data_IF_485683478545
#
_entry.id   IF_485683478545
#
_cell.length_a   1.000
_cell.length_b   1.000
_cell.length_c   1.000
_cell.angle_alpha   90.00
_cell.angle_beta   90.00
_cell.angle_gamma   90.00
#
_symmetry.space_group_name_H-M   'P 1'
#
loop_
_entity.id
_entity.type
_entity.pdbx_description
1 polymer ?
#
# COMPACT_ATOMS: atom_id res chain seq x y z
N UNK A 1 -29.01 29.81 8.78
CA UNK A 1 -27.94 30.28 7.96
C UNK A 1 -26.82 30.78 8.08
N UNK A 2 -26.48 31.19 9.29
CA UNK A 2 -25.60 31.83 9.75
C UNK A 2 -24.31 31.08 10.28
N UNK A 3 -24.84 29.83 10.96
CA UNK A 3 -24.00 29.09 12.10
C UNK A 3 -23.16 27.99 10.60
N UNK A 4 -23.60 28.29 9.37
CA UNK A 4 -22.71 27.47 8.08
C UNK A 4 -21.81 28.67 7.50
N UNK A 5 -22.10 29.40 7.71
CA UNK A 5 -21.20 30.89 7.48
C UNK A 5 -19.91 31.13 8.72
N UNK A 6 -20.85 31.33 10.02
CA UNK A 6 -19.78 31.46 11.08
C UNK A 6 -19.70 30.31 12.11
N UNK A 7 -19.54 29.34 12.32
CA UNK A 7 -19.78 28.15 13.08
C UNK A 7 -19.23 28.68 14.67
N UNK A 8 -18.16 29.90 14.87
CA UNK A 8 -17.52 30.17 15.78
C UNK A 8 -17.38 31.77 16.02
N UNK A 9 -18.79 32.28 15.88
CA UNK A 9 -19.20 33.59 16.35
C UNK A 9 -18.64 34.14 17.41
N UNK A 10 -17.73 35.35 17.62
CA UNK A 10 -17.23 36.23 18.46
C UNK A 10 -18.08 37.13 19.12
N UNK A 11 -17.60 37.26 20.25
CA UNK A 11 -18.43 38.24 21.51
C UNK A 11 -19.90 39.19 20.82
N UNK A 12 -19.05 40.51 19.67
CA UNK A 12 -19.60 41.30 19.01
C UNK A 12 -20.89 40.48 18.37
N UNK A 13 -20.58 39.68 17.16
CA UNK A 13 -21.42 38.96 16.52
C UNK A 13 -22.67 37.94 17.32
N UNK A 14 -22.09 37.83 18.23
CA UNK A 14 -22.77 36.77 19.29
C UNK A 14 -24.27 38.02 19.70
N UNK A 15 -23.62 39.29 20.63
CA UNK A 15 -24.06 40.45 21.22
C UNK A 15 -25.27 41.12 19.72
N UNK A 16 -24.84 40.68 18.15
CA UNK A 16 -25.88 41.56 17.25
C UNK A 16 -26.57 40.27 17.05
N UNK A 17 -26.64 39.19 16.67
CA UNK A 17 -27.29 38.44 16.73
C UNK A 17 -28.28 38.03 17.96
N UNK A 18 -28.16 38.03 19.16
CA UNK A 18 -29.13 38.10 20.36
C UNK A 18 -29.92 39.64 20.11
N UNK A 19 -29.46 40.29 19.84
CA UNK A 19 -30.81 41.17 19.60
C UNK A 19 -31.73 41.19 18.17
N UNK A 20 -31.10 41.03 17.04
CA UNK A 20 -31.91 40.41 15.81
C UNK A 20 -32.82 39.26 16.92
N UNK A 21 -32.50 38.05 16.94
CA UNK A 21 -33.38 37.29 17.66
C UNK A 21 -34.16 37.18 18.79
N UNK A 22 -33.69 38.48 19.75
CA UNK A 22 -34.06 38.61 20.57
C UNK A 22 -34.41 37.82 22.20
N UNK A 23 -32.94 37.25 22.20
CA UNK A 23 -33.11 35.85 23.08
C UNK A 23 -30.88 36.50 23.77
N UNK A 24 -30.94 35.71 25.32
CA UNK A 24 -29.80 36.18 25.77
C UNK A 24 -28.31 35.56 25.47
N UNK A 25 -27.26 36.95 25.25
CA UNK A 25 -26.50 36.39 24.44
C UNK A 25 -25.52 35.19 24.24
N UNK A 26 -25.74 34.77 26.10
CA UNK A 26 -25.37 33.43 26.78
C UNK A 26 -25.91 32.34 26.13
N UNK A 27 -27.41 32.00 26.06
CA UNK A 27 -28.22 31.53 24.88
C UNK A 27 -27.61 31.39 23.68
N UNK A 28 -27.05 32.10 22.79
CA UNK A 28 -26.53 32.07 21.41
C UNK A 28 -25.28 31.65 21.67
N UNK A 29 -24.16 31.88 22.84
CA UNK A 29 -23.41 31.17 22.96
C UNK A 29 -23.69 29.74 23.31
N UNK A 30 -24.47 28.78 23.95
CA UNK A 30 -24.49 27.67 24.21
C UNK A 30 -25.29 27.24 22.75
N UNK A 31 -26.14 27.50 22.26
CA UNK A 31 -27.29 27.35 21.15
C UNK A 31 -25.90 26.77 20.28
N UNK A 32 -24.69 27.76 19.80
CA UNK A 32 -23.54 27.19 18.29
C UNK A 32 -23.03 25.94 19.42
N UNK A 33 -22.35 26.19 20.55
CA UNK A 33 -22.01 24.60 21.23
C UNK A 33 -22.77 23.66 21.28
N UNK A 34 -23.73 23.62 21.28
CA UNK A 34 -24.51 22.78 21.96
C UNK A 34 -24.44 21.81 20.03
N UNK A 35 -24.48 23.07 18.93
CA UNK A 35 -24.92 22.91 17.24
C UNK A 35 -23.54 21.80 17.21
N UNK A 36 -22.65 22.55 17.61
CA UNK A 36 -21.13 22.28 16.69
C UNK A 36 -21.05 20.19 17.10
N UNK A 37 -21.37 19.88 18.70
CA UNK A 37 -21.65 18.81 19.51
C UNK A 37 -22.38 17.95 18.47
N UNK A 38 -23.36 18.43 18.05
CA UNK A 38 -24.51 17.46 17.50
C UNK A 38 -24.27 16.99 16.40
N UNK A 39 -23.84 17.83 15.94
CA UNK A 39 -22.66 17.61 14.25
C UNK A 39 -22.03 17.14 14.11
N UNK A 40 -21.04 17.08 15.26
CA UNK A 40 -20.21 15.98 15.67
C UNK A 40 -20.10 14.83 15.57
N UNK A 41 -21.21 14.49 16.74
CA UNK A 41 -22.12 13.55 16.83
C UNK A 41 -22.76 12.78 16.18
N UNK A 42 -23.62 13.62 15.37
CA UNK A 42 -23.81 13.11 13.82
C UNK A 42 -22.96 12.58 12.74
N UNK A 43 -22.34 13.25 12.59
CA UNK A 43 -21.20 12.87 11.72
C UNK A 43 -20.42 11.35 12.28
N UNK A 44 -19.88 11.50 13.53
CA UNK A 44 -18.86 9.92 14.11
C UNK A 44 -19.63 8.91 14.22
N UNK A 45 -21.35 9.18 14.26
CA UNK A 45 -22.12 7.76 14.14
C UNK A 45 -22.15 7.28 12.54
N UNK A 46 -22.62 8.17 11.87
CA UNK A 46 -22.33 7.68 10.40
C UNK A 46 -20.81 7.03 9.96
N UNK A 47 -19.90 7.93 10.30
CA UNK A 47 -18.75 7.31 9.80
C UNK A 47 -18.43 6.13 10.99
N UNK A 48 -18.97 5.66 12.07
CA UNK A 48 -19.00 4.36 12.45
C UNK A 48 -20.10 3.61 11.97
N UNK A 49 -21.23 3.85 11.76
CA UNK A 49 -21.57 2.78 10.85
C UNK A 49 -21.11 2.44 9.46
N UNK A 50 -20.57 3.50 9.12
CA UNK A 50 -19.79 2.92 7.64
C UNK A 50 -18.63 2.64 7.71
N UNK A 51 -17.99 2.60 9.00
CA UNK A 51 -16.86 1.55 8.86
C UNK A 51 -16.90 0.32 9.82
N UNK A 52 -18.33 0.55 10.28
CA UNK A 52 -18.61 -1.51 10.77
C UNK A 52 -19.36 -2.04 9.22
N UNK A 53 -19.75 -1.23 8.90
CA UNK A 53 -20.62 -1.97 7.30
C UNK A 53 -18.99 -2.52 6.28
N UNK A 54 -18.08 -1.64 5.98
CA UNK A 54 -16.99 -2.01 5.58
C UNK A 54 -16.02 -3.26 5.98
N UNK A 55 -16.00 -3.13 7.58
CA UNK A 55 -15.22 -4.16 8.03
C UNK A 55 -15.92 -5.07 7.95
N UNK A 56 -17.13 -6.10 8.07
CA UNK A 56 -18.27 -6.88 8.02
C UNK A 56 -17.69 -7.23 6.39
N UNK A 57 -17.82 -6.17 5.34
CA UNK A 57 -17.85 -6.85 3.82
C UNK A 57 -16.29 -7.65 4.12
N UNK A 58 -14.83 -6.78 4.50
CA UNK A 58 -13.83 -7.03 4.32
C UNK A 58 -13.56 -8.12 5.26
N UNK A 59 -14.48 -8.79 5.80
CA UNK A 59 -14.31 -10.00 6.81
C UNK A 59 -15.02 -11.34 6.33
N UNK A 60 -16.46 -11.00 5.51
CA UNK A 60 -16.50 -11.97 4.46
C UNK A 60 -15.70 -12.09 3.29
N UNK A 61 -14.99 -11.30 2.94
CA UNK A 61 -14.25 -11.62 1.20
C UNK A 61 -13.02 -12.18 2.08
N UNK A 62 -12.23 -12.09 3.19
CA UNK A 62 -11.45 -12.56 3.85
C UNK A 62 -11.62 -14.09 4.06
N UNK A 63 -12.77 -14.48 4.95
CA UNK A 63 -13.36 -16.15 4.97
C UNK A 63 -13.75 -16.79 3.47
N UNK A 64 -14.59 -16.47 2.94
CA UNK A 64 -14.56 -16.27 1.25
C UNK A 64 -12.75 -16.90 0.60
N UNK A 65 -11.76 -16.05 0.77
CA UNK A 65 -10.35 -16.16 -0.11
C UNK A 65 -9.58 -17.00 0.86
N UNK A 66 -9.88 -17.56 2.15
CA UNK A 66 -9.04 -18.49 3.36
C UNK A 66 -10.33 -19.92 3.02
N UNK A 67 -11.11 -19.86 2.60
CA UNK A 67 -11.79 -20.71 2.18
C UNK A 67 -11.96 -21.52 0.78
N UNK A 68 -11.71 -20.72 0.33
CA UNK A 68 -10.95 -21.07 -1.36
C UNK A 68 -9.24 -21.50 -1.47
N UNK A 69 -8.66 -20.60 -0.83
CA UNK A 69 -7.03 -21.28 -0.51
C UNK A 69 -7.37 -22.49 0.43
N UNK A 70 -8.20 -22.68 1.19
CA UNK A 70 -8.01 -24.13 2.20
C UNK A 70 -8.74 -25.32 1.30
N UNK A 71 -9.58 -25.09 -0.02
CA UNK A 71 -10.17 -26.08 -0.67
C UNK A 71 -9.39 -26.06 -2.15
N UNK A 72 -8.27 -25.70 -2.27
CA UNK A 72 -7.10 -25.77 -3.45
C UNK A 72 -6.36 -27.32 -2.43
N UNK A 73 -6.67 -28.28 -3.80
CA UNK A 73 -5.84 -30.01 -3.13
C UNK A 73 -5.10 -29.63 -4.21
N UNK A 74 -4.05 -30.24 -4.02
CA UNK A 74 -3.23 -30.62 -5.06
C UNK A 74 -3.54 -32.04 -5.64
N UNK A 75 -3.99 -32.10 -7.21
CA UNK A 75 -4.28 -33.15 -7.76
C UNK A 75 -3.19 -33.88 -7.82
N UNK A 76 -1.85 -33.93 -7.43
CA UNK A 76 -1.09 -35.04 -7.66
C UNK A 76 -0.69 -35.80 -6.20
N UNK A 77 -0.90 -34.85 -5.13
CA UNK A 77 -0.58 -35.97 -3.78
C UNK A 77 -1.91 -35.81 -2.99
N UNK A 78 -2.91 -35.34 -3.44
CA UNK A 78 -4.52 -34.91 -2.59
C UNK A 78 -4.09 -33.86 -1.20
N UNK A 79 -3.12 -33.53 -1.07
CA UNK A 79 -2.86 -32.88 0.22
C UNK A 79 -3.37 -31.10 0.79
N UNK A 80 -4.49 -30.75 1.16
CA UNK A 80 -4.59 -29.41 1.55
C UNK A 80 -3.47 -28.53 2.03
N UNK A 81 -3.49 -27.40 0.66
CA UNK A 81 -2.44 -26.41 1.13
C UNK A 81 -2.58 -25.75 2.60
N UNK A 82 -2.28 -26.15 3.48
CA UNK A 82 -2.31 -25.10 4.91
C UNK A 82 -1.55 -23.66 4.29
N UNK A 83 -2.19 -22.74 4.84
CA UNK A 83 -1.57 -20.90 5.13
C UNK A 83 -0.42 -21.17 5.36
N UNK A 84 -0.02 -21.77 6.29
CA UNK A 84 0.86 -21.67 6.73
C UNK A 84 1.81 -22.14 6.59
N UNK A 85 1.85 -23.45 5.82
CA UNK A 85 2.70 -23.86 4.62
C UNK A 85 3.46 -23.53 3.46
N UNK A 86 2.24 -22.63 2.89
CA UNK A 86 2.19 -21.99 1.80
C UNK A 86 3.10 -20.71 1.92
N UNK A 87 3.08 -20.02 2.70
CA UNK A 87 3.96 -19.07 3.76
C UNK A 87 5.51 -19.12 3.73
N UNK A 88 5.45 -20.75 4.35
CA UNK A 88 7.09 -21.38 4.22
C UNK A 88 7.22 -21.33 3.14
N UNK A 89 6.82 -21.87 2.21
CA UNK A 89 6.96 -22.58 0.91
C UNK A 89 7.91 -20.88 0.16
N UNK A 90 6.67 -20.26 0.27
CA UNK A 90 6.96 -18.44 -0.36
C UNK A 90 8.07 -18.26 0.16
N UNK A 91 8.93 -18.02 1.49
CA UNK A 91 9.72 -17.77 1.63
C UNK A 91 11.15 -18.45 1.26
N UNK A 92 11.01 -19.97 1.55
CA UNK A 92 12.15 -21.08 0.92
C UNK A 92 11.91 -20.48 -0.45
N UNK A 93 11.19 -20.06 -1.74
CA UNK A 93 10.95 -20.08 -3.30
C UNK A 93 11.95 -18.87 -3.29
N UNK A 94 11.83 -17.26 -2.69
CA UNK A 94 12.49 -16.84 -2.63
C UNK A 94 14.14 -16.42 -2.32
N UNK A 95 14.50 -17.24 -1.12
CA UNK A 95 16.03 -17.23 -0.56
C UNK A 95 15.99 -18.28 -1.75
N UNK A 96 15.83 -19.06 -2.45
CA UNK A 96 16.71 -19.90 -3.28
C UNK A 96 16.28 -19.34 -5.01
N UNK A 97 15.30 -18.47 -5.48
CA UNK A 97 15.75 -17.72 -6.29
C UNK A 97 16.98 -16.46 -6.29
N UNK A 98 17.45 -15.97 -4.78
CA UNK A 98 18.08 -14.98 -4.59
C UNK A 98 19.79 -15.67 -5.17
N UNK A 99 19.47 -16.91 -4.26
CA UNK A 99 20.76 -17.96 -4.28
C UNK A 99 21.24 -18.09 -5.72
N UNK A 100 19.96 -18.49 -6.77
CA UNK A 100 20.35 -18.92 -8.30
C UNK A 100 20.46 -18.03 -9.19
N UNK A 101 19.85 -15.99 -9.05
CA UNK A 101 20.35 -15.08 -8.88
C UNK A 101 22.25 -14.85 -9.07
N UNK A 102 22.25 -15.05 -7.41
CA UNK A 102 23.54 -14.58 -7.54
C UNK A 102 24.43 -16.03 -8.85
N UNK A 103 24.13 -16.97 -8.77
CA UNK A 103 25.11 -17.96 -9.38
C UNK A 103 24.75 -17.71 -10.74
N UNK A 104 24.30 -17.09 -11.33
CA UNK A 104 23.83 -16.73 -12.64
C UNK A 104 25.02 -15.82 -12.73
N UNK A 105 24.62 -14.71 -12.10
CA UNK A 105 25.85 -13.55 -11.84
C UNK A 105 27.24 -13.94 -12.03
N UNK A 106 27.51 -14.51 -11.55
CA UNK A 106 28.69 -15.55 -11.50
C UNK A 106 29.65 -16.31 -12.46
N UNK A 107 28.86 -17.07 -12.87
CA UNK A 107 28.97 -18.10 -14.03
C UNK A 107 28.82 -16.39 -15.59
N UNK A 108 27.79 -15.63 -15.06
CA UNK A 108 28.03 -14.46 -16.14
C UNK A 108 29.17 -13.89 -16.69
N UNK A 109 29.59 -13.36 -14.73
CA UNK A 109 30.80 -12.77 -15.34
C UNK A 109 32.30 -13.64 -15.35
N UNK A 110 31.77 -14.60 -15.32
CA UNK A 110 33.41 -15.81 -15.82
C UNK A 110 33.13 -15.56 -17.16
N UNK A 111 31.57 -16.08 -17.71
CA UNK A 111 32.05 -16.05 -19.00
C UNK A 111 32.47 -14.62 -20.07
N UNK A 112 32.33 -13.69 -19.18
CA UNK A 112 32.39 -12.58 -19.61
C UNK A 112 34.00 -11.99 -19.79
N UNK A 113 34.72 -12.30 -18.55
CA UNK A 113 36.00 -12.84 -18.73
C UNK A 113 37.01 -13.45 -19.51
N UNK A 114 36.41 -14.78 -19.19
CA UNK A 114 36.60 -15.55 -20.88
C UNK A 114 36.71 -14.93 -21.80
N UNK A 115 35.44 -14.11 -22.06
CA UNK A 115 35.18 -13.44 -23.76
C UNK A 115 36.24 -12.48 -23.90
N UNK A 116 36.62 -11.49 -22.97
CA UNK A 116 37.51 -10.57 -22.79
C UNK A 116 38.76 -10.84 -23.23
N UNK A 117 39.47 -12.26 -22.50
CA UNK A 117 40.43 -13.03 -22.52
C UNK A 117 40.91 -13.09 -23.81
N UNK A 118 39.85 -13.95 -24.62
CA UNK A 118 39.76 -14.62 -25.91
C UNK A 118 39.73 -13.22 -26.75
N UNK A 119 39.24 -12.30 -26.47
CA UNK A 119 39.65 -11.38 -27.99
C UNK A 119 40.57 -10.49 -27.54
N UNK A 120 41.26 -10.39 -26.51
CA UNK A 120 43.03 -9.77 -26.02
C UNK A 120 43.43 -10.53 -26.74
N UNK A 121 43.65 -11.81 -26.60
CA UNK A 121 44.93 -12.43 -26.28
C UNK A 121 44.92 -13.07 -27.79
N UNK A 122 44.04 -13.33 -28.33
CA UNK A 122 44.01 -14.37 -29.60
C UNK A 122 43.32 -13.50 -30.82
N UNK A 123 42.49 -12.59 -30.59
CA UNK A 123 41.99 -11.74 -31.71
C UNK A 123 42.58 -10.85 -32.22
N UNK A 124 42.99 -9.83 -30.88
CA UNK A 124 44.00 -8.58 -30.76
C UNK A 124 44.72 -8.07 -32.13
N UNK A 125 45.79 -9.56 -31.77
CA UNK A 125 46.95 -9.59 -32.21
C UNK A 125 46.78 -9.74 -33.73
N UNK A 126 46.21 -10.72 -33.89
CA UNK A 126 45.70 -11.09 -35.41
C UNK A 126 45.27 -10.24 -36.20
N UNK A 127 44.24 -9.45 -35.66
CA UNK A 127 43.56 -7.69 -36.19
C UNK A 127 44.93 -6.60 -36.32
N UNK A 128 45.34 -6.59 -35.28
CA UNK A 128 47.29 -5.71 -35.60
C UNK A 128 48.06 -5.84 -36.62
N UNK A 129 48.09 -7.55 -36.30
CA UNK A 129 49.06 -7.95 -37.83
C UNK A 129 48.78 -8.07 -39.25
N UNK A 130 47.29 -8.08 -39.46
CA UNK A 130 46.66 -8.13 -40.58
C UNK A 130 46.50 -6.38 -41.05
N UNK A 131 46.50 -5.35 -39.85
CA UNK A 131 46.79 -4.20 -40.32
C UNK A 131 47.81 -3.51 -41.00
N UNK A 132 49.07 -4.02 -39.73
CA UNK A 132 50.30 -4.08 -40.29
C UNK A 132 50.53 -3.79 -41.89
N UNK A 133 50.25 -5.28 -42.02
CA UNK A 133 50.44 -6.05 -43.50
C UNK A 133 49.50 -4.88 -45.05
N UNK A 134 48.76 -4.37 -44.81
CA UNK A 134 47.54 -3.58 -45.47
C UNK A 134 48.17 -2.00 -45.36
N UNK A 135 48.89 -1.75 -44.50
CA UNK A 135 49.71 -0.34 -44.44
C UNK A 135 51.27 -0.58 -44.93
#
# INVERSE_FOLDING_TARGET
RFFRDCPHPGNKQRTELSQDIGIDPLQVKFWFQNKRTQMKTKHERQNNTNLRAENEKIRAENVRFREALSNLSCPSCGSMADIGDVLLDERHLRMENARLRDEVMHYSHKLFLIFVYVKIYYFRPIIIAHFKKCT
#
